data_IF_306186364893
#
_entry.id   IF_306186364893
#
_cell.length_a   1.000
_cell.length_b   1.000
_cell.length_c   1.000
_cell.angle_alpha   90.00
_cell.angle_beta   90.00
_cell.angle_gamma   90.00
#
_symmetry.space_group_name_H-M   'P 1'
#
loop_
_entity.id
_entity.type
_entity.pdbx_description
1 polymer ?
#
# COMPACT_ATOMS: atom_id res chain seq x y z
N UNK A 1 -30.98 13.33 -40.07
CA UNK A 1 -29.34 13.78 -38.88
C UNK A 1 -29.55 12.94 -37.99
N UNK A 2 -30.05 11.68 -37.90
CA UNK A 2 -30.32 11.01 -36.63
C UNK A 2 -30.16 9.55 -36.76
N UNK A 3 -29.15 8.82 -36.60
CA UNK A 3 -28.37 7.53 -36.70
C UNK A 3 -27.29 7.45 -36.67
N UNK A 4 -26.80 7.32 -35.66
CA UNK A 4 -24.63 7.17 -35.01
C UNK A 4 -24.74 7.29 -33.75
N UNK A 5 -25.55 6.91 -33.07
CA UNK A 5 -25.55 6.77 -31.27
C UNK A 5 -25.90 5.39 -30.58
N UNK A 6 -25.00 4.78 -31.86
CA UNK A 6 -25.18 3.27 -31.03
C UNK A 6 -24.25 2.98 -29.81
N UNK A 7 -24.61 3.27 -28.19
CA UNK A 7 -23.74 3.67 -27.39
C UNK A 7 -23.09 2.09 -26.96
N UNK A 8 -21.59 2.43 -27.13
CA UNK A 8 -20.47 1.55 -27.01
C UNK A 8 -21.24 0.48 -25.56
N UNK A 9 -21.65 -0.51 -25.58
CA UNK A 9 -22.00 -1.39 -24.16
C UNK A 9 -20.66 -1.89 -23.98
N UNK A 10 -20.63 -1.38 -22.53
CA UNK A 10 -18.32 -1.47 -21.87
C UNK A 10 -19.00 -3.09 -21.63
N UNK A 11 -18.22 -3.97 -22.65
CA UNK A 11 -18.77 -5.53 -21.63
C UNK A 11 -17.44 -5.34 -20.58
N UNK A 12 -17.95 -5.23 -19.41
CA UNK A 12 -17.04 -5.49 -17.91
C UNK A 12 -16.32 -6.80 -18.41
N UNK A 13 -15.25 -6.89 -17.62
CA UNK A 13 -14.24 -8.64 -17.49
C UNK A 13 -15.73 -9.20 -16.70
N UNK A 14 -16.12 -10.44 -17.09
CA UNK A 14 -16.74 -11.07 -16.15
C UNK A 14 -16.55 -12.15 -14.93
N UNK A 15 -16.46 -11.58 -14.03
CA UNK A 15 -15.85 -11.90 -12.42
C UNK A 15 -15.88 -13.06 -11.80
N UNK A 16 -14.35 -13.73 -11.48
CA UNK A 16 -14.15 -14.37 -10.03
C UNK A 16 -14.33 -13.75 -8.80
N UNK A 17 -15.19 -14.33 -7.75
CA UNK A 17 -15.35 -13.63 -7.06
C UNK A 17 -14.71 -14.04 -5.37
N UNK A 18 -14.30 -13.51 -4.31
CA UNK A 18 -13.55 -13.75 -3.18
C UNK A 18 -14.04 -15.28 -2.60
N UNK A 19 -15.61 -15.63 -2.64
CA UNK A 19 -15.72 -16.75 -2.20
C UNK A 19 -15.52 -17.84 -3.53
N UNK A 20 -15.07 -17.63 -4.24
CA UNK A 20 -14.63 -18.48 -5.61
C UNK A 20 -13.15 -19.01 -5.09
N UNK A 21 -12.17 -17.97 -4.57
CA UNK A 21 -11.04 -18.74 -3.79
C UNK A 21 -11.05 -19.38 -2.68
N UNK A 22 -12.07 -18.60 -2.00
CA UNK A 22 -12.01 -19.35 -0.79
C UNK A 22 -12.48 -20.74 -1.17
N UNK A 23 -13.97 -21.14 -1.89
CA UNK A 23 -13.91 -22.38 -2.32
C UNK A 23 -13.28 -23.47 -3.08
N UNK A 24 -12.02 -22.58 -3.52
CA UNK A 24 -10.64 -22.80 -4.42
C UNK A 24 -9.94 -24.04 -3.65
N UNK A 25 -9.71 -23.37 -2.34
CA UNK A 25 -8.77 -23.57 -1.64
C UNK A 25 -9.34 -25.01 -1.20
N UNK A 26 -10.65 -25.02 -0.51
CA UNK A 26 -11.68 -26.08 0.33
C UNK A 26 -11.48 -27.26 -0.46
N UNK A 27 -11.62 -27.32 -2.02
CA UNK A 27 -11.85 -28.30 -2.74
C UNK A 27 -10.68 -28.97 -3.22
N UNK A 28 -9.30 -28.31 -3.13
CA UNK A 28 -7.93 -28.70 -3.22
C UNK A 28 -7.05 -29.38 -2.29
N UNK A 29 -8.07 -29.54 -0.84
CA UNK A 29 -7.69 -30.20 0.30
C UNK A 29 -7.51 -28.97 1.67
N UNK A 30 -8.24 -28.10 1.18
CA UNK A 30 -7.93 -27.25 2.90
C UNK A 30 -6.24 -26.26 2.84
N UNK A 31 -6.43 -25.58 3.75
CA UNK A 31 -5.34 -24.39 3.83
C UNK A 31 -3.95 -25.29 3.61
N UNK A 32 -4.11 -26.78 4.44
CA UNK A 32 -3.13 -26.92 4.39
C UNK A 32 -2.43 -27.70 3.34
N UNK A 33 -3.85 -27.61 2.34
CA UNK A 33 -2.78 -28.13 0.93
C UNK A 33 -2.17 -26.80 0.05
N UNK A 34 -2.09 -25.52 0.56
CA UNK A 34 -1.72 -23.79 -0.10
C UNK A 34 -0.41 -23.68 0.99
N UNK A 35 -0.02 -24.14 1.93
CA UNK A 35 0.72 -23.75 2.65
C UNK A 35 1.78 -23.80 2.30
N UNK A 36 2.95 -22.59 2.28
CA UNK A 36 3.85 -22.10 2.14
C UNK A 36 3.99 -22.28 0.24
N UNK A 37 2.76 -22.25 -0.40
CA UNK A 37 2.79 -22.14 -1.59
C UNK A 37 2.41 -20.43 -2.19
N UNK A 38 3.43 -20.33 -3.32
CA UNK A 38 3.11 -19.00 -4.28
C UNK A 38 2.33 -18.91 -4.93
N UNK A 39 1.68 -18.00 -5.46
CA UNK A 39 0.53 -18.02 -6.35
C UNK A 39 1.61 -18.47 -7.79
N UNK A 40 2.08 -18.34 -8.14
CA UNK A 40 3.32 -19.14 -9.13
C UNK A 40 3.10 -20.70 -8.95
N UNK A 41 3.03 -21.28 -7.46
CA UNK A 41 3.22 -22.61 -7.74
C UNK A 41 1.74 -23.16 -7.22
N UNK A 42 1.11 -22.30 -7.00
CA UNK A 42 -0.56 -22.66 -7.13
C UNK A 42 -1.09 -23.08 -8.67
N UNK A 43 -0.73 -21.82 -9.12
CA UNK A 43 -0.89 -21.86 -10.75
C UNK A 43 -0.03 -23.26 -11.58
N UNK A 44 0.80 -23.21 -10.89
CA UNK A 44 2.00 -24.54 -11.98
C UNK A 44 1.29 -25.98 -11.02
N UNK A 45 0.67 -26.07 -9.89
CA UNK A 45 0.05 -27.21 -9.08
C UNK A 45 -0.73 -27.39 -9.57
N UNK A 46 -2.44 -26.05 -9.47
CA UNK A 46 -3.44 -26.73 -9.69
C UNK A 46 -4.09 -25.83 -10.70
N UNK A 47 -3.54 -24.55 -11.42
CA UNK A 47 -4.41 -24.04 -12.20
C UNK A 47 -4.09 -25.02 -13.86
N UNK A 48 -2.84 -24.92 -13.98
CA UNK A 48 -2.24 -25.42 -15.44
C UNK A 48 -2.87 -27.13 -15.48
N UNK A 49 -2.61 -28.02 -14.61
CA UNK A 49 -3.62 -28.99 -14.82
C UNK A 49 -4.79 -29.29 -14.75
N UNK A 50 -5.73 -27.91 -14.77
CA UNK A 50 -7.10 -27.86 -14.59
C UNK A 50 -7.45 -26.89 -16.12
N UNK A 51 -8.30 -28.18 -16.75
CA UNK A 51 -8.99 -27.16 -18.42
C UNK A 51 -10.05 -26.40 -18.15
N UNK A 52 -10.34 -25.82 -16.87
CA UNK A 52 -11.98 -24.76 -17.10
C UNK A 52 -11.50 -23.42 -17.01
N UNK A 53 -10.48 -23.06 -16.87
CA UNK A 53 -9.84 -21.63 -16.78
C UNK A 53 -10.12 -21.04 -18.28
N UNK A 54 -11.60 -20.78 -18.46
CA UNK A 54 -12.28 -20.01 -19.20
C UNK A 54 -12.67 -18.20 -19.30
N UNK A 55 -13.46 -18.38 -17.87
CA UNK A 55 -14.43 -17.03 -17.54
C UNK A 55 -13.54 -16.99 -16.28
N UNK A 56 -12.96 -15.79 -15.67
CA UNK A 56 -13.79 -14.48 -15.38
C UNK A 56 -12.78 -13.84 -14.62
N UNK A 57 -13.08 -12.48 -14.74
CA UNK A 57 -12.33 -11.13 -14.14
C UNK A 57 -13.64 -9.49 -13.94
N UNK A 58 -13.38 -9.25 -12.60
CA UNK A 58 -13.37 -8.22 -12.24
C UNK A 58 -13.24 -6.94 -10.59
N UNK A 59 -11.99 -7.27 -10.41
CA UNK A 59 -11.21 -6.39 -9.50
C UNK A 59 -9.44 -6.51 -9.46
N UNK A 60 -8.74 -5.47 -10.20
CA UNK A 60 -7.65 -6.30 -10.49
C UNK A 60 -6.20 -6.56 -9.64
N UNK A 61 -6.23 -7.79 -8.95
CA UNK A 61 -4.86 -8.07 -8.35
C UNK A 61 -3.85 -8.59 -9.08
N UNK A 62 -2.69 -8.07 -8.44
CA UNK A 62 -1.36 -8.50 -9.35
C UNK A 62 -0.68 -9.54 -10.02
N UNK A 63 0.17 -9.54 -10.54
CA UNK A 63 1.37 -10.76 -11.06
C UNK A 63 2.19 -10.46 -10.39
N UNK A 64 1.66 -10.95 -8.96
CA UNK A 64 3.10 -11.51 -7.61
C UNK A 64 2.87 -13.02 -7.59
N UNK A 65 3.04 -13.61 -8.55
CA UNK A 65 3.41 -15.06 -9.19
C UNK A 65 4.75 -16.11 -7.81
N UNK A 66 5.46 -14.65 -6.51
CA UNK A 66 6.05 -15.21 -5.71
C UNK A 66 5.37 -14.93 -4.44
N UNK A 67 4.38 -14.21 -4.15
CA UNK A 67 3.74 -13.86 -2.61
C UNK A 67 2.78 -15.20 -2.55
N UNK A 68 3.11 -15.48 -1.12
CA UNK A 68 1.67 -16.51 -0.86
C UNK A 68 0.62 -16.65 -1.07
N UNK A 69 -0.53 -17.62 -1.82
CA UNK A 69 -1.25 -17.44 -2.09
C UNK A 69 -2.85 -17.47 -1.05
N UNK A 70 -2.22 -17.85 -0.20
CA UNK A 70 -3.37 -17.93 1.01
C UNK A 70 -3.28 -16.15 1.79
N UNK A 71 -2.22 -15.17 1.79
CA UNK A 71 -1.86 -14.26 2.37
C UNK A 71 -2.51 -13.45 1.33
N UNK A 72 -1.97 -13.41 0.08
CA UNK A 72 -3.31 -12.66 -0.83
C UNK A 72 -4.86 -13.08 -0.40
N UNK A 73 -5.81 -14.46 -0.41
CA UNK A 73 -6.53 -14.49 -0.04
C UNK A 73 -6.84 -14.13 1.73
N UNK A 74 -6.27 -14.22 2.33
CA UNK A 74 -6.38 -13.31 3.50
C UNK A 74 -6.29 -12.02 3.77
N UNK A 75 -5.74 -11.27 3.29
CA UNK A 75 -5.50 -9.93 2.73
C UNK A 75 -6.52 -9.37 2.27
N UNK A 76 -7.09 -10.57 0.56
CA UNK A 76 -8.65 -9.70 0.40
C UNK A 76 -10.00 -9.92 1.30
N UNK A 77 -9.99 -10.71 2.08
CA UNK A 77 -10.76 -10.64 2.72
C UNK A 77 -11.06 -9.82 4.08
N UNK A 78 -9.66 -10.01 4.41
CA UNK A 78 -9.96 -9.08 5.52
C UNK A 78 -10.11 -6.91 4.54
N UNK A 79 -9.53 -7.20 3.69
CA UNK A 79 -9.82 -5.56 3.13
C UNK A 79 -11.56 -5.17 2.19
N UNK A 80 -12.09 -6.73 1.58
CA UNK A 80 -13.51 -7.03 1.82
C UNK A 80 -14.24 -6.15 3.55
N UNK A 81 -14.21 -7.04 4.41
CA UNK A 81 -14.52 -6.81 5.50
C UNK A 81 -14.50 -5.35 5.95
N UNK A 82 -13.40 -4.84 5.89
CA UNK A 82 -13.09 -3.54 6.07
C UNK A 82 -13.67 -2.51 5.57
N UNK A 83 -13.93 -3.16 4.52
CA UNK A 83 -14.58 -1.83 3.01
C UNK A 83 -16.11 -2.19 3.17
N UNK A 84 -17.07 -2.87 3.94
CA UNK A 84 -17.82 -3.61 3.61
C UNK A 84 -18.16 -4.38 2.49
N UNK A 85 -17.70 -4.84 1.95
CA UNK A 85 -17.58 -5.18 0.52
C UNK A 85 -18.41 -7.25 0.97
N UNK A 86 -19.27 -7.27 -0.04
CA UNK A 86 -19.53 -8.69 -0.20
C UNK A 86 -18.55 -9.85 -0.97
N UNK A 87 -19.18 -10.97 -0.60
CA UNK A 87 -17.85 -11.92 -1.15
C UNK A 87 -18.29 -12.41 -2.18
N UNK A 88 -19.10 -11.84 -3.30
CA UNK A 88 -19.46 -11.77 -4.29
C UNK A 88 -19.00 -10.72 -5.56
N UNK A 89 -18.47 -9.49 -4.59
CA UNK A 89 -17.68 -8.55 -5.13
C UNK A 89 -16.26 -9.42 -6.13
N UNK A 90 -16.32 -8.81 -7.57
CA UNK A 90 -15.28 -10.23 -8.27
C UNK A 90 -13.95 -9.51 -8.09
N UNK A 91 -13.08 -10.45 -8.67
CA UNK A 91 -11.21 -9.88 -8.91
C UNK A 91 -10.73 -10.84 -9.96
N UNK A 92 -10.10 -9.74 -10.69
CA UNK A 92 -9.48 -9.69 -12.25
C UNK A 92 -8.39 -10.16 -11.29
N UNK A 93 -7.84 -11.54 -10.56
CA UNK A 93 -6.56 -12.21 -9.73
C UNK A 93 -5.87 -13.07 -11.60
N UNK A 94 -4.87 -11.95 -12.03
CA UNK A 94 -4.44 -12.24 -13.33
C UNK A 94 -3.95 -13.79 -13.35
N UNK A 95 -3.48 -14.37 -12.50
CA UNK A 95 -3.17 -16.11 -12.40
C UNK A 95 -4.53 -16.98 -12.76
N UNK A 96 -5.48 -16.38 -12.23
CA UNK A 96 -6.73 -17.32 -12.58
C UNK A 96 -7.33 -16.78 -13.80
N UNK A 97 -7.12 -15.93 -14.24
CA UNK A 97 -8.04 -14.80 -15.11
C UNK A 97 -7.95 -14.47 -16.49
N UNK A 98 -6.63 -15.00 -16.55
CA UNK A 98 -5.83 -14.81 -18.11
C UNK A 98 -5.36 -16.76 -18.47
N UNK A 99 -5.48 -17.34 -19.81
CA UNK A 99 -5.24 -18.41 -19.84
C UNK A 99 -3.78 -18.60 -19.67
N UNK A 100 -3.38 -19.23 -18.46
CA UNK A 100 -2.03 -19.41 -18.66
C UNK A 100 -1.61 -20.19 -19.43
N UNK A 101 -1.94 -21.35 -20.02
CA UNK A 101 -1.33 -22.37 -21.82
C UNK A 101 -1.29 -21.28 -22.84
N UNK A 102 -1.88 -20.08 -22.95
CA UNK A 102 -1.56 -18.92 -23.70
C UNK A 102 -0.32 -18.28 -23.23
N UNK A 103 -0.15 -17.77 -22.23
CA UNK A 103 0.57 -17.58 -21.78
C UNK A 103 2.07 -17.89 -22.32
N UNK A 104 2.49 -19.28 -21.29
CA UNK A 104 3.17 -20.21 -21.70
C UNK A 104 3.34 -20.89 -23.01
N UNK A 105 2.95 -20.86 -23.60
CA UNK A 105 3.35 -21.10 -25.22
C UNK A 105 3.73 -20.01 -25.93
N UNK A 106 3.50 -18.24 -25.06
CA UNK A 106 3.84 -17.10 -26.11
C UNK A 106 3.12 -16.87 -26.78
N UNK A 107 1.90 -17.30 -27.06
CA UNK A 107 0.36 -17.06 -28.39
C UNK A 107 0.80 -15.84 -28.68
N UNK A 108 0.74 -14.86 -28.12
CA UNK A 108 0.50 -13.40 -27.79
C UNK A 108 1.84 -12.10 -27.14
N UNK A 109 2.03 -11.21 -27.94
CA UNK A 109 2.69 -10.27 -28.03
C UNK A 109 2.50 -9.25 -26.98
N UNK A 110 3.70 -8.23 -26.39
CA UNK A 110 3.21 -7.71 -25.55
C UNK A 110 1.85 -6.39 -25.32
N UNK A 111 1.56 -6.41 -26.47
CA UNK A 111 1.18 -4.96 -27.15
C UNK A 111 -0.53 -5.93 -26.92
N UNK A 112 -0.43 -7.22 -27.26
CA UNK A 112 -1.76 -7.42 -26.90
C UNK A 112 -2.21 -7.89 -25.15
N UNK A 113 -1.37 -7.81 -25.05
CA UNK A 113 -1.40 -8.58 -22.75
C UNK A 113 -1.95 -7.26 -22.63
N UNK A 114 -0.57 -6.38 -22.99
CA UNK A 114 -0.72 -4.76 -22.42
C UNK A 114 -2.37 -3.97 -23.08
N UNK A 115 -2.70 -3.83 -24.00
CA UNK A 115 -4.41 -4.04 -24.37
C UNK A 115 -5.71 -4.50 -23.56
N UNK A 116 -5.35 -5.58 -23.51
CA UNK A 116 -6.24 -6.48 -21.94
C UNK A 116 -6.37 -5.68 -20.91
N UNK A 117 -4.46 -5.60 -20.38
CA UNK A 117 -4.81 -4.79 -19.06
C UNK A 117 -4.92 -3.72 -19.56
N UNK A 118 -5.27 -2.68 -20.05
CA UNK A 118 -5.36 -1.73 -20.02
C UNK A 118 -7.00 -1.11 -20.38
N UNK A 119 -7.52 -2.17 -20.62
CA UNK A 119 -9.20 -1.85 -21.07
C UNK A 119 -9.78 -2.69 -19.75
N UNK A 120 -9.09 -3.55 -19.36
CA UNK A 120 -9.82 -4.03 -18.21
C UNK A 120 -9.65 -3.26 -17.03
N UNK A 121 -8.22 -2.38 -16.70
CA UNK A 121 -8.07 -1.76 -15.43
C UNK A 121 -9.11 -0.02 -16.19
N UNK A 122 -9.23 0.37 -17.10
CA UNK A 122 -10.62 1.17 -17.73
C UNK A 122 -11.64 0.59 -17.47
N UNK A 123 -12.58 -0.67 -17.17
CA UNK A 123 -13.47 -0.42 -17.25
C UNK A 123 -14.02 -1.00 -15.55
N UNK A 124 -12.93 -1.53 -14.88
CA UNK A 124 -13.32 -2.03 -13.59
C UNK A 124 -12.65 -0.30 -12.71
N UNK A 125 -11.72 0.40 -13.26
CA UNK A 125 -11.63 1.74 -12.32
C UNK A 125 -10.81 1.49 -10.87
N UNK A 126 -10.76 0.35 -10.04
CA UNK A 126 -10.05 -0.18 -9.23
C UNK A 126 -8.67 -0.95 -9.02
N UNK A 127 -8.10 -0.76 -8.32
CA UNK A 127 -6.83 -1.56 -7.78
C UNK A 127 -6.14 -2.08 -6.73
N UNK A 128 -6.18 -2.84 -5.96
CA UNK A 128 -6.35 -3.43 -4.61
C UNK A 128 -4.38 -4.20 -4.72
N UNK A 129 -4.18 -3.74 -4.79
CA UNK A 129 -2.11 -4.61 -4.17
C UNK A 129 -2.39 -4.99 -3.04
N UNK A 130 -2.26 -6.03 -2.77
CA UNK A 130 -1.48 -6.95 -1.37
C UNK A 130 -0.13 -6.51 -1.03
N UNK A 131 -0.27 -6.16 -0.14
CA UNK A 131 1.61 -5.45 0.02
C UNK A 131 2.04 -6.22 1.15
N UNK A 132 3.08 -7.16 0.74
CA UNK A 132 3.85 -8.18 1.95
C UNK A 132 5.42 -8.39 1.08
N UNK A 133 6.15 -8.49 2.27
CA UNK A 133 5.82 -7.71 3.55
C UNK A 133 5.85 -6.19 3.49
N UNK A 134 5.63 -5.63 4.95
CA UNK A 134 4.86 -4.32 4.43
C UNK A 134 6.34 -3.03 4.46
N UNK A 135 7.29 -3.89 4.97
CA UNK A 135 8.69 -2.64 5.04
C UNK A 135 9.54 -2.89 3.91
N UNK A 136 9.21 -3.74 2.86
CA UNK A 136 10.06 -4.16 1.76
C UNK A 136 9.51 -5.02 0.71
N UNK A 137 8.42 -4.49 0.37
CA UNK A 137 7.11 -4.62 -0.69
C UNK A 137 7.93 -5.86 -1.63
N UNK A 138 7.72 -7.35 -1.42
CA UNK A 138 8.34 -8.66 -2.68
C UNK A 138 7.33 -7.58 -4.10
N UNK A 139 5.87 -6.97 -3.59
CA UNK A 139 5.28 -6.16 -5.03
C UNK A 139 5.66 -5.55 -5.97
N UNK A 140 6.29 -4.41 -5.05
CA UNK A 140 7.17 -3.08 -5.51
C UNK A 140 8.57 -3.62 -6.07
N UNK A 141 9.09 -4.63 -5.92
CA UNK A 141 10.18 -5.52 -6.57
C UNK A 141 9.74 -6.18 -8.03
N UNK A 142 8.62 -6.42 -8.55
CA UNK A 142 8.23 -6.86 -9.73
C UNK A 142 7.87 -5.77 -10.48
N UNK A 143 8.58 -5.98 -11.98
CA UNK A 143 7.90 -5.24 -13.56
C UNK A 143 6.64 -4.82 -13.72
N UNK A 144 5.76 -6.16 -13.67
CA UNK A 144 4.66 -5.70 -13.96
C UNK A 144 3.70 -5.04 -12.28
N UNK A 145 3.97 -5.32 -11.35
CA UNK A 145 3.21 -4.77 -10.35
C UNK A 145 3.51 -3.05 -10.26
N UNK A 146 4.84 -2.60 -10.58
CA UNK A 146 5.14 -1.62 -10.68
C UNK A 146 4.64 -1.15 -11.67
N UNK A 147 4.44 -1.35 -12.80
CA UNK A 147 3.92 -0.84 -14.25
C UNK A 147 2.39 -0.85 -13.95
N UNK A 148 1.38 -1.71 -12.69
CA UNK A 148 0.55 -1.68 -12.59
C UNK A 148 0.16 -0.25 -11.61
N UNK A 149 0.91 0.30 -10.63
CA UNK A 149 0.98 1.52 -10.01
C UNK A 149 0.81 2.25 -11.14
N UNK A 150 1.80 2.44 -11.79
CA UNK A 150 1.86 3.44 -13.18
C UNK A 150 0.36 3.53 -13.47
N UNK A 151 -0.29 2.89 -14.68
CA UNK A 151 -1.20 2.60 -15.11
C UNK A 151 -2.32 2.61 -14.25
N UNK A 152 -2.62 2.80 -12.93
CA UNK A 152 -3.79 3.11 -12.01
C UNK A 152 -3.65 4.48 -11.80
N UNK A 153 -2.04 5.06 -12.21
CA UNK A 153 -2.52 6.40 -11.89
C UNK A 153 -2.60 7.20 -13.28
N UNK A 154 -2.43 6.71 -14.63
CA UNK A 154 -2.20 7.59 -15.72
C UNK A 154 -4.16 6.98 -16.17
N UNK A 155 -4.57 5.99 -15.76
CA UNK A 155 -5.93 5.89 -16.04
C UNK A 155 -6.95 6.38 -15.00
N UNK A 156 -6.09 7.04 -14.20
CA UNK A 156 -7.26 7.57 -12.88
C UNK A 156 -8.16 6.27 -12.60
N UNK A 157 -7.36 5.08 -11.56
CA UNK A 157 -7.80 4.36 -11.12
C UNK A 157 -8.11 4.39 -9.98
N UNK A 158 -9.06 4.23 -8.85
CA UNK A 158 -8.84 3.93 -7.51
C UNK A 158 -7.46 3.35 -7.40
N UNK A 159 -6.50 3.34 -6.29
CA UNK A 159 -5.59 2.01 -5.84
C UNK A 159 -5.60 2.29 -4.89
N UNK A 160 -5.72 1.09 -4.22
CA UNK A 160 -5.94 0.79 -2.46
C UNK A 160 -4.93 -1.01 -1.99
N UNK A 161 -4.71 -0.25 -1.15
CA UNK A 161 -3.59 -1.81 0.17
C UNK A 161 -4.34 -2.34 0.86
N UNK A 162 -4.04 -3.55 0.04
CA UNK A 162 -4.21 -4.72 1.31
C UNK A 162 -2.74 -5.14 1.91
N UNK A 163 -3.57 -5.83 3.11
CA UNK A 163 -2.62 -6.49 3.93
C UNK A 163 -3.24 -7.45 4.98
N UNK A 164 -2.43 -8.65 4.90
CA UNK A 164 -3.01 -9.88 5.60
C UNK A 164 -2.81 -9.69 6.89
N UNK A 165 -3.62 -10.02 7.97
CA UNK A 165 -3.52 -9.90 9.48
C UNK A 165 -2.19 -9.27 9.98
N UNK A 166 -1.16 -10.35 10.24
CA UNK A 166 -0.03 -10.17 10.36
C UNK A 166 1.16 -9.38 9.72
N UNK A 167 0.96 -9.02 8.80
CA UNK A 167 1.29 -7.81 7.91
C UNK A 167 0.63 -6.63 8.53
N UNK A 168 -0.10 -6.07 9.03
CA UNK A 168 -0.98 -5.24 9.34
C UNK A 168 -0.68 -5.09 10.53
N UNK A 169 -0.65 -5.90 11.75
CA UNK A 169 0.05 -5.99 12.86
C UNK A 169 1.26 -5.23 12.84
N UNK A 170 1.99 -5.44 12.26
CA UNK A 170 3.52 -5.51 11.90
C UNK A 170 3.81 -4.05 11.66
N UNK A 171 3.01 -3.42 10.55
CA UNK A 171 2.92 -2.32 10.19
C UNK A 171 2.53 -0.93 11.19
N UNK A 172 1.40 -1.27 12.05
CA UNK A 172 0.99 -0.45 12.90
C UNK A 172 1.51 -0.66 14.33
N UNK A 173 2.30 -1.52 14.68
CA UNK A 173 3.40 -1.40 15.31
C UNK A 173 4.83 -0.74 14.74
N UNK A 174 5.30 -1.17 13.71
CA UNK A 174 6.25 -0.43 13.22
C UNK A 174 6.23 0.97 12.59
N UNK A 175 5.20 1.55 12.22
CA UNK A 175 4.98 2.82 12.05
C UNK A 175 5.07 3.67 13.30
N UNK A 176 5.08 3.42 13.90
CA UNK A 176 5.41 4.44 15.49
C UNK A 176 6.88 5.03 15.60
N UNK A 177 7.77 4.34 14.97
CA UNK A 177 9.10 5.15 14.37
C UNK A 177 9.15 5.88 13.59
N UNK A 178 9.15 7.14 13.29
CA UNK A 178 8.96 8.04 12.30
C UNK A 178 10.24 7.71 11.35
N UNK A 179 11.16 7.20 11.41
CA UNK A 179 11.33 6.93 10.15
C UNK A 179 11.12 6.04 9.09
N UNK A 180 10.22 4.75 9.69
CA UNK A 180 9.74 3.61 8.96
C UNK A 180 9.21 3.60 7.88
N UNK A 181 8.03 4.27 7.85
CA UNK A 181 7.52 4.58 6.29
C UNK A 181 8.78 5.30 5.21
N UNK A 182 9.56 6.11 5.41
CA UNK A 182 10.61 6.73 4.51
C UNK A 182 11.55 5.46 4.33
N UNK A 183 11.97 4.76 5.25
CA UNK A 183 12.84 3.50 5.24
C UNK A 183 12.64 2.79 4.10
N UNK A 184 10.98 2.34 3.86
CA UNK A 184 10.30 1.50 3.38
C UNK A 184 10.49 2.24 1.89
N UNK A 185 9.48 3.30 2.06
CA UNK A 185 10.10 3.84 0.29
C UNK A 185 11.34 3.90 -0.05
N UNK A 186 12.50 4.06 0.25
CA UNK A 186 14.20 3.99 0.46
C UNK A 186 14.25 2.61 -0.27
N UNK A 187 13.55 1.84 -0.12
CA UNK A 187 13.81 0.37 -0.44
C UNK A 187 13.08 -0.14 -1.85
N UNK A 188 11.88 0.99 -2.73
CA UNK A 188 11.51 0.92 -3.88
C UNK A 188 12.57 1.35 -4.95
N UNK A 189 13.13 1.04 -5.85
CA UNK A 189 13.84 1.06 -7.26
C UNK A 189 13.30 0.73 -7.95
N UNK A 190 11.87 1.27 -8.92
CA UNK A 190 11.43 0.39 -9.82
C UNK A 190 12.34 0.22 -11.28
N UNK A 191 13.60 1.07 -11.31
CA UNK A 191 14.46 0.81 -12.35
C UNK A 191 15.08 -0.93 -12.24
N UNK A 192 15.35 -1.25 -10.54
CA UNK A 192 15.59 -2.86 -10.37
C UNK A 192 14.88 -3.42 -10.26
N UNK A 193 13.81 -3.14 -10.92
CA UNK A 193 12.29 -4.33 -10.56
C UNK A 193 12.34 -5.49 -11.98
N UNK A 194 12.21 -6.84 -11.52
CA UNK A 194 12.37 -7.92 -12.28
C UNK A 194 11.08 -8.44 -12.45
N UNK A 195 10.89 -9.09 -13.30
CA UNK A 195 9.77 -9.96 -14.28
C UNK A 195 10.55 -11.45 -14.74
N UNK A 196 9.35 -12.46 -14.77
CA UNK A 196 10.03 -14.37 -15.40
C UNK A 196 10.43 -14.08 -17.38
N UNK A 197 9.75 -13.29 -17.28
CA UNK A 197 9.72 -13.28 -18.88
C UNK A 197 10.57 -11.65 -19.36
N UNK A 198 11.92 -12.31 -19.50
CA UNK A 198 12.70 -10.66 -20.01
C UNK A 198 12.52 -9.98 -20.88
N UNK A 199 11.46 -10.11 -22.27
CA UNK A 199 10.76 -9.16 -23.37
C UNK A 199 10.01 -8.63 -22.40
N UNK A 200 8.78 -8.77 -21.62
CA UNK A 200 8.17 -8.30 -20.66
C UNK A 200 9.11 -6.69 -20.18
N UNK A 201 9.97 -7.35 -19.27
CA UNK A 201 10.69 -6.48 -18.78
C UNK A 201 11.26 -5.57 -19.63
N UNK A 202 11.83 -6.02 -20.97
CA UNK A 202 12.40 -4.85 -21.62
C UNK A 202 11.45 -4.01 -22.53
N UNK A 203 10.40 -4.36 -23.13
CA UNK A 203 9.11 -3.92 -23.53
C UNK A 203 8.56 -2.86 -22.30
N UNK A 204 8.41 -3.34 -21.13
CA UNK A 204 7.81 -1.90 -19.90
C UNK A 204 8.88 -0.71 -19.62
N UNK A 205 10.11 -1.12 -19.34
CA UNK A 205 11.48 -0.59 -19.53
C UNK A 205 11.14 0.39 -20.61
N UNK A 206 11.59 -0.01 -21.89
CA UNK A 206 11.72 1.03 -22.85
C UNK A 206 10.18 2.11 -22.68
N UNK A 207 9.19 1.65 -22.50
CA UNK A 207 7.76 2.38 -22.43
C UNK A 207 7.65 3.22 -21.27
N UNK A 208 7.85 2.46 -20.25
CA UNK A 208 8.54 3.58 -18.99
C UNK A 208 9.07 4.82 -19.47
N UNK A 209 10.80 4.36 -20.02
CA UNK A 209 11.56 5.42 -20.13
C UNK A 209 10.81 6.42 -21.07
N UNK A 210 10.23 5.87 -22.16
CA UNK A 210 9.51 6.52 -23.71
C UNK A 210 8.40 7.60 -23.01
N UNK A 211 7.32 7.14 -21.43
CA UNK A 211 6.63 8.02 -21.54
C UNK A 211 6.11 9.01 -20.32
N UNK A 212 7.30 8.28 -18.93
CA UNK A 212 7.57 8.79 -17.81
C UNK A 212 8.67 9.11 -16.99
N UNK A 213 10.00 7.75 -17.70
CA UNK A 213 11.06 7.77 -16.62
C UNK A 213 11.04 7.58 -15.57
N UNK A 214 12.01 6.32 -14.87
CA UNK A 214 12.22 6.02 -13.58
C UNK A 214 11.67 6.61 -12.70
N UNK A 215 12.70 7.72 -12.40
CA UNK A 215 12.54 9.08 -11.28
C UNK A 215 11.41 9.54 -11.07
N UNK A 216 10.70 9.76 -12.07
CA UNK A 216 9.18 10.16 -11.82
C UNK A 216 8.57 9.08 -11.57
N UNK A 217 8.26 7.85 -11.98
CA UNK A 217 7.65 6.42 -12.15
C UNK A 217 7.76 6.51 -10.18
N UNK A 218 9.21 6.21 -9.85
CA UNK A 218 9.66 5.79 -8.15
C UNK A 218 8.56 7.13 -7.39
N UNK A 219 8.60 8.53 -7.75
CA UNK A 219 7.62 9.45 -7.09
C UNK A 219 6.21 8.98 -7.27
N UNK A 220 5.67 8.70 -8.58
CA UNK A 220 4.38 8.42 -8.33
C UNK A 220 4.10 6.97 -7.59
N UNK A 221 4.60 5.97 -7.52
CA UNK A 221 4.22 5.12 -6.36
C UNK A 221 4.29 5.93 -5.33
N UNK A 222 5.75 6.50 -5.08
CA UNK A 222 5.44 7.23 -3.55
C UNK A 222 4.36 7.91 -3.32
N UNK A 223 3.90 8.73 -4.08
CA UNK A 223 2.45 9.74 -3.70
C UNK A 223 1.19 8.54 -3.73
N UNK A 224 1.28 7.64 -3.89
CA UNK A 224 -0.08 6.66 -4.28
C UNK A 224 0.43 5.93 -2.85
N UNK A 225 0.70 5.59 -2.28
CA UNK A 225 1.33 4.84 -1.06
C UNK A 225 1.49 5.74 0.36
N UNK A 226 1.88 7.21 -0.30
CA UNK A 226 1.74 8.09 1.00
C UNK A 226 -0.13 8.97 0.71
N UNK A 227 -0.94 8.54 0.04
CA UNK A 227 -1.82 8.76 -0.03
C UNK A 227 -2.99 7.84 0.55
N UNK A 228 -2.46 6.69 0.76
CA UNK A 228 -3.13 5.42 1.47
C UNK A 228 -2.96 5.23 2.60
N UNK A 229 -1.51 5.73 3.09
CA UNK A 229 -0.61 5.91 4.56
C UNK A 229 -1.58 6.71 5.64
N UNK A 230 -1.85 8.06 5.14
CA UNK A 230 -2.30 9.17 5.93
C UNK A 230 -3.79 8.93 6.05
N UNK A 231 -4.69 8.45 5.38
CA UNK A 231 -6.01 8.35 5.88
C UNK A 231 -5.84 6.81 6.61
N UNK A 232 -5.44 5.69 6.69
CA UNK A 232 -4.92 4.63 7.55
C UNK A 232 -4.44 4.75 8.87
N UNK A 233 -3.16 6.03 9.24
CA UNK A 233 -2.89 6.07 10.40
C UNK A 233 -4.22 6.97 10.92
N UNK A 234 -4.75 7.79 10.39
CA UNK A 234 -5.77 8.76 10.86
C UNK A 234 -7.23 8.26 11.39
N UNK A 235 -7.64 7.02 10.51
CA UNK A 235 -8.64 5.77 10.79
C UNK A 235 -8.33 5.25 12.72
N UNK A 236 -6.75 4.91 12.99
CA UNK A 236 -6.37 4.67 14.21
C UNK A 236 -6.08 5.57 14.90
N UNK A 237 -6.05 6.93 14.92
CA UNK A 237 -6.76 8.20 15.80
C UNK A 237 -8.00 8.57 15.77
N UNK A 238 -9.17 8.25 14.95
CA UNK A 238 -10.60 8.18 15.19
C UNK A 238 -11.25 6.68 16.14
N UNK A 239 -10.52 5.73 15.94
CA UNK A 239 -10.93 4.21 16.36
C UNK A 239 -10.52 3.63 18.04
N UNK A 240 -9.50 4.89 18.39
CA UNK A 240 -8.68 4.70 19.49
C UNK A 240 -9.42 5.02 20.46
N UNK A 241 -9.19 3.62 21.48
CA UNK A 241 -9.97 3.91 23.06
C UNK A 241 -9.84 4.88 23.87
N UNK A 242 -8.73 5.46 23.82
CA UNK A 242 -8.68 6.51 24.53
C UNK A 242 -7.97 7.74 24.26
N UNK A 243 -7.53 8.83 24.60
CA UNK A 243 -7.20 10.11 24.37
C UNK A 243 -5.79 9.93 24.43
N UNK A 244 -4.65 9.47 25.16
CA UNK A 244 -3.42 8.62 25.40
C UNK A 244 -3.05 8.24 23.77
N UNK A 245 -3.73 6.94 23.82
CA UNK A 245 -4.04 6.22 22.45
C UNK A 245 -4.24 6.86 21.15
N UNK A 246 -4.69 8.10 21.41
CA UNK A 246 -5.21 8.49 19.83
C UNK A 246 -3.96 9.85 20.42
N UNK A 247 -3.76 10.51 20.91
CA UNK A 247 -2.05 11.47 21.06
C UNK A 247 -1.37 10.44 20.46
N UNK A 248 -1.36 8.81 20.78
CA UNK A 248 0.30 8.61 20.28
C UNK A 248 0.02 8.37 18.90
N UNK A 249 -0.97 7.87 17.99
CA UNK A 249 -1.28 8.15 16.76
C UNK A 249 -1.35 9.45 16.02
N UNK A 250 -1.60 10.03 17.03
CA UNK A 250 -1.57 11.93 16.38
C UNK A 250 0.23 12.01 15.98
N UNK A 251 1.17 11.70 17.25
CA UNK A 251 2.11 11.91 16.58
C UNK A 251 2.63 11.17 15.89
N UNK A 252 2.48 9.96 15.28
CA UNK A 252 2.93 9.61 13.63
C UNK A 252 2.28 10.43 12.56
N UNK A 253 0.66 10.67 12.90
CA UNK A 253 -0.12 11.56 11.69
C UNK A 253 1.30 12.82 11.22
N UNK A 254 1.67 13.36 12.65
CA UNK A 254 2.33 14.24 12.70
C UNK A 254 3.68 14.47 11.86
N UNK A 255 4.44 12.92 12.24
CA UNK A 255 5.69 13.14 11.78
C UNK A 255 5.53 12.21 10.17
N UNK A 256 4.55 11.74 9.45
CA UNK A 256 3.96 11.56 8.09
C UNK A 256 3.75 12.77 7.71
N UNK A 257 3.23 13.66 8.02
CA UNK A 257 3.10 14.89 7.77
C UNK A 257 4.25 15.74 7.64
N UNK A 258 5.22 15.96 8.33
CA UNK A 258 6.32 16.75 8.58
C UNK A 258 7.10 16.03 7.33
N UNK A 259 7.24 14.40 7.00
CA UNK A 259 7.68 14.26 6.18
C UNK A 259 7.95 14.40 4.73
N UNK A 260 6.83 14.61 4.85
CA UNK A 260 5.71 14.96 3.01
C UNK A 260 5.60 16.44 3.04
N UNK A 261 6.16 17.48 4.02
CA UNK A 261 6.69 18.74 3.82
C UNK A 261 5.44 19.67 4.39
N UNK A 262 4.42 18.82 5.10
CA UNK A 262 3.27 19.70 5.68
C UNK A 262 3.28 19.85 7.09
N UNK A 263 4.44 21.00 6.86
CA UNK A 263 5.12 21.49 8.19
C UNK A 263 3.59 22.44 8.78
N UNK A 264 3.02 23.04 8.30
CA UNK A 264 1.87 23.71 9.49
C UNK A 264 0.79 22.84 10.09
N UNK A 265 0.52 21.72 8.99
CA UNK A 265 -0.57 20.60 9.32
C UNK A 265 0.10 19.96 10.47
N UNK A 266 1.65 19.44 10.25
CA UNK A 266 2.45 18.54 11.23
C UNK A 266 2.43 19.48 12.58
N UNK A 267 2.70 20.59 12.84
CA UNK A 267 2.47 21.77 14.19
C UNK A 267 1.61 21.58 14.46
N UNK A 268 0.57 21.72 14.05
CA UNK A 268 -0.63 21.78 14.48
C UNK A 268 -1.36 20.54 15.04
N UNK A 269 -1.23 19.37 14.60
CA UNK A 269 -1.21 18.05 15.33
C UNK A 269 -0.60 18.16 16.55
N UNK A 270 1.17 18.07 16.72
CA UNK A 270 1.78 18.58 17.67
C UNK A 270 1.72 19.17 18.94
N UNK A 271 0.91 20.75 18.39
CA UNK A 271 -0.05 21.14 19.45
C UNK A 271 -0.79 20.30 20.21
N UNK A 272 -2.11 19.96 19.57
CA UNK A 272 -3.40 19.14 20.04
C UNK A 272 -2.67 18.21 20.49
N UNK A 273 -1.52 16.85 19.93
CA UNK A 273 -1.16 15.67 21.24
C UNK A 273 -0.42 16.75 22.75
N UNK A 274 0.64 17.45 22.53
CA UNK A 274 0.94 18.44 23.78
C UNK A 274 -0.80 18.31 24.92
N UNK A 275 -1.56 19.43 24.23
CA UNK A 275 -2.54 19.51 25.28
C UNK A 275 -3.43 18.36 25.59
N UNK A 276 -3.67 17.04 24.86
CA UNK A 276 -3.72 15.91 25.24
C UNK A 276 -3.41 15.59 26.90
N UNK A 277 -2.09 15.42 26.39
CA UNK A 277 -0.85 14.79 27.36
C UNK A 277 -1.00 15.64 28.29
N UNK A 278 -1.15 17.18 28.45
CA UNK A 278 -0.94 17.70 29.90
C UNK A 278 -2.38 17.88 30.47
N UNK A 279 -3.75 17.42 29.63
CA UNK A 279 -4.72 16.94 30.50
C UNK A 279 -4.40 15.77 31.06
N UNK A 280 -4.46 14.66 30.12
CA UNK A 280 -4.76 13.24 30.70
C UNK A 280 -3.78 13.23 31.69
N UNK A 281 -2.52 13.42 31.36
CA UNK A 281 -1.14 12.77 32.60
C UNK A 281 -0.95 14.06 33.43
N UNK A 282 -1.20 15.14 33.57
CA UNK A 282 -0.79 16.28 34.18
C UNK A 282 0.59 16.83 34.12
N UNK A 283 1.64 16.28 32.97
CA UNK A 283 2.76 16.55 32.33
C UNK A 283 2.85 17.05 30.98
N UNK A 284 3.35 18.66 30.93
CA UNK A 284 3.84 18.70 29.36
C UNK A 284 5.18 17.77 28.87
N UNK A 285 4.30 17.24 27.70
CA UNK A 285 5.51 16.21 27.35
C UNK A 285 6.16 17.43 26.38
N UNK A 286 7.82 16.60 26.45
CA UNK A 286 9.04 17.31 26.04
C UNK A 286 9.39 16.85 24.58
N UNK A 287 8.54 15.47 24.28
CA UNK A 287 8.96 15.18 22.96
C UNK A 287 7.67 15.76 22.01
N UNK A 288 6.82 16.19 21.89
CA UNK A 288 5.52 16.78 21.61
C UNK A 288 6.39 18.12 20.85
N UNK A 289 6.74 18.83 22.44
CA UNK A 289 7.74 19.87 22.02
C UNK A 289 8.73 19.84 21.11
N UNK A 290 10.12 18.82 21.18
CA UNK A 290 10.65 18.30 20.27
C UNK A 290 10.35 18.23 18.91
N UNK A 291 9.34 17.39 18.68
CA UNK A 291 8.63 17.78 17.27
C UNK A 291 8.25 19.04 16.70
N UNK A 292 7.19 19.75 17.62
CA UNK A 292 7.23 21.03 16.73
C UNK A 292 8.65 21.71 16.41
N UNK A 293 9.18 21.94 17.35
CA UNK A 293 10.75 22.52 17.00
C UNK A 293 11.23 21.59 15.86
N UNK A 294 11.59 20.68 15.78
CA UNK A 294 12.03 20.13 14.58
C UNK A 294 11.53 20.36 13.20
N UNK A 295 10.45 20.13 13.02
CA UNK A 295 9.28 20.71 11.98
C UNK A 295 9.51 22.34 11.79
N UNK A 296 9.72 23.05 12.79
CA UNK A 296 9.58 24.58 12.59
C UNK A 296 11.08 24.71 11.81
N UNK A 297 12.24 24.08 12.48
CA UNK A 297 13.70 23.90 12.09
C UNK A 297 13.60 23.10 10.45
N UNK A 298 12.96 22.74 10.20
CA UNK A 298 12.49 22.09 8.93
C UNK A 298 12.35 22.74 7.50
N UNK A 299 11.11 23.30 8.45
CA UNK A 299 10.36 24.36 7.58
C UNK A 299 11.03 25.62 7.22
N UNK A 300 12.43 26.03 8.07
CA UNK A 300 13.13 27.16 7.94
C UNK A 300 12.38 28.24 8.45
N UNK A 301 11.41 28.65 8.68
CA UNK A 301 10.75 29.91 8.41
C UNK A 301 10.88 30.63 10.05
N UNK A 302 11.33 29.75 11.31
CA UNK A 302 10.96 29.85 12.45
C UNK A 302 12.59 29.90 13.65
N UNK A 303 13.04 29.27 13.15
CA UNK A 303 14.73 29.43 13.38
C UNK A 303 14.49 29.64 15.25
N UNK A 304 14.72 31.09 15.34
CA UNK A 304 15.17 31.52 16.63
C UNK A 304 13.59 30.82 17.76
N UNK A 305 12.44 30.65 17.31
CA UNK A 305 11.52 29.91 17.85
C UNK A 305 11.43 28.68 18.55
N UNK A 306 12.28 27.73 17.55
CA UNK A 306 12.73 26.52 17.24
C UNK A 306 13.98 26.26 18.67
N UNK A 307 14.88 27.01 18.13
CA UNK A 307 16.04 27.15 19.15
C UNK A 307 15.49 27.00 20.50
N UNK A 308 14.54 28.12 20.45
CA UNK A 308 14.07 28.85 22.15
C UNK A 308 12.83 27.26 23.10
N UNK A 309 12.30 26.43 21.71
CA UNK A 309 11.72 25.65 22.10
C UNK A 309 12.53 24.34 22.45
N UNK A 310 13.69 23.98 21.83
CA UNK A 310 14.64 23.54 21.96
C UNK A 310 15.22 23.46 23.86
N UNK A 311 15.63 24.69 23.77
CA UNK A 311 15.99 24.93 25.19
C UNK A 311 15.64 24.71 26.33
N UNK A 312 14.09 25.22 26.59
CA UNK A 312 12.96 25.15 27.11
C UNK A 312 12.77 23.01 27.14
N UNK A 313 12.53 22.65 26.16
CA UNK A 313 12.78 21.15 26.34
C UNK A 313 13.94 20.60 27.45
N UNK A 314 15.37 21.12 26.66
CA UNK A 314 16.60 20.49 27.48
C UNK A 314 16.07 21.25 29.09
N UNK A 315 15.93 22.28 29.60
CA UNK A 315 15.51 22.74 30.71
C UNK A 315 14.58 22.03 31.56
N UNK A 316 13.14 21.06 30.67
CA UNK A 316 12.63 20.53 31.57
C UNK A 316 12.88 19.22 31.42
N UNK A 317 13.88 18.52 30.55
CA UNK A 317 14.36 17.56 30.66
C UNK A 317 15.42 17.49 32.20
N UNK A 318 16.57 18.40 31.96
CA UNK A 318 17.74 17.91 32.98
C UNK A 318 17.01 18.28 34.20
N UNK A 319 15.57 19.64 34.69
CA UNK A 319 15.18 19.59 36.13
C UNK A 319 14.67 18.14 36.70
N UNK A 320 13.97 17.34 35.81
CA UNK A 320 13.28 16.16 36.04
C UNK A 320 14.10 14.82 36.21
N UNK A 321 15.01 14.77 35.36
CA UNK A 321 15.97 13.44 34.83
C UNK A 321 17.12 13.49 35.46
N UNK A 322 17.94 14.87 35.98
CA UNK A 322 18.88 14.61 36.64
C UNK A 322 18.63 14.51 38.05
N UNK A 323 17.53 14.37 38.56
CA UNK A 323 17.28 13.84 39.84
C UNK A 323 17.25 12.27 40.03
N UNK A 324 16.97 11.51 39.40
CA UNK A 324 17.09 10.02 39.36
C UNK A 324 18.47 9.67 39.38
N UNK A 325 19.20 10.42 38.52
CA UNK A 325 20.84 10.20 38.55
C UNK A 325 21.38 10.59 39.56
N UNK A 326 20.86 11.33 40.74
CA UNK A 326 21.39 11.33 42.42
C UNK A 326 20.70 10.66 43.59
N UNK A 327 20.21 9.43 42.90
CA UNK A 327 19.46 8.58 44.00
C UNK A 327 19.88 6.96 43.60
N UNK A 328 21.15 6.85 43.08
CA UNK A 328 21.80 5.35 42.88
C UNK A 328 23.37 5.78 43.13
#
# INVERSE_FOLDING_TARGET
>A
MEELSKGVTKSQPLGLTLGFFKRFIEIHGGRDAFENLTTGAVCARFLLPWSFVRQASDVVCQPCLVVSYLDVVDALDDFFQENGLDDSVAVWFCTFCNNQHEIQDQVYDFDHWFGIFRSSLRSVGNVVMVMSPWNDPTTLRRTWCVFEVYASVVENARFEIAMGRSQKASFLQDIQDDGAFYKMLSTIQSEKSETTIPSDRDNIFQLIRDEVGFVKLDRMVFEVLEKWMLPTVSQQSEEAFDEISRAAWLLVKGGLLRGKGHYGDAVDIFYAVRIIYLRELGIDSPEAWNDVASTKLEEGTALEEAMTMFEDVLKFKVRHYSKDHEQQ
#
